data_IF_118950045170
#
_entry.id   IF_118950045170
#
_cell.length_a   1.000
_cell.length_b   1.000
_cell.length_c   1.000
_cell.angle_alpha   90.00
_cell.angle_beta   90.00
_cell.angle_gamma   90.00
#
_symmetry.space_group_name_H-M   'P 1'
#
loop_
_entity.id
_entity.type
_entity.pdbx_description
1 polymer ?
#
# COMPACT_ATOMS: atom_id res chain seq x y z
N UNK A 1 12.20 -17.44 8.95
CA UNK A 1 11.36 -17.17 8.36
C UNK A 1 10.62 -16.18 8.65
N UNK A 2 10.66 -14.53 8.50
CA UNK A 2 9.73 -13.93 8.86
C UNK A 2 8.56 -13.91 7.85
N UNK A 3 7.37 -13.60 8.42
CA UNK A 3 6.11 -13.59 8.00
C UNK A 3 6.54 -12.58 6.64
N UNK A 4 5.22 -12.60 5.60
CA UNK A 4 5.30 -11.25 4.50
C UNK A 4 3.96 -10.82 4.70
N UNK A 5 3.66 -9.66 4.35
CA UNK A 5 2.64 -8.86 4.58
C UNK A 5 2.41 -7.89 3.09
N UNK A 6 1.68 -8.73 2.45
CA UNK A 6 1.31 -7.79 0.97
C UNK A 6 0.28 -6.75 1.21
N UNK A 7 0.31 -5.06 0.57
CA UNK A 7 -0.25 -4.11 -0.01
C UNK A 7 -1.13 -4.31 -1.20
N UNK A 8 -2.31 -3.67 -1.47
CA UNK A 8 -2.36 -3.14 -2.79
C UNK A 8 -2.94 -1.73 -2.72
N UNK A 9 -2.13 -0.90 -3.60
CA UNK A 9 -2.46 0.78 -3.46
C UNK A 9 -3.94 0.50 -4.83
N UNK A 10 -4.86 1.59 -4.09
CA UNK A 10 -5.87 1.45 -4.85
C UNK A 10 -6.43 2.91 -4.86
N UNK A 11 -7.04 2.85 -6.15
CA UNK A 11 -7.76 4.65 -6.45
C UNK A 11 -8.95 4.15 -6.62
N UNK A 12 -9.93 4.94 -5.52
CA UNK A 12 -10.80 4.78 -4.99
C UNK A 12 -11.79 5.08 -5.93
N UNK A 13 -11.29 5.98 -6.88
CA UNK A 13 -12.52 6.20 -7.94
C UNK A 13 -12.57 5.62 -9.18
N UNK A 14 -11.91 5.02 -9.07
CA UNK A 14 -11.93 3.70 -10.44
C UNK A 14 -11.72 2.54 -10.01
N UNK A 15 -11.15 2.00 -8.58
CA UNK A 15 -11.20 1.06 -8.07
C UNK A 15 -10.00 0.04 -8.15
N UNK A 16 -8.93 0.59 -9.37
CA UNK A 16 -8.08 0.15 -9.75
C UNK A 16 -7.11 -0.25 -8.89
N UNK A 17 -6.35 -1.41 -8.37
CA UNK A 17 -5.48 -1.73 -8.16
C UNK A 17 -4.01 -1.18 -8.97
N UNK A 18 -3.36 0.00 -8.33
CA UNK A 18 -1.88 0.76 -9.26
C UNK A 18 -1.18 0.26 -8.69
N UNK A 19 -0.58 -0.65 -8.10
CA UNK A 19 0.75 -0.97 -7.15
C UNK A 19 0.57 -1.89 -6.47
N UNK A 20 1.41 -2.84 -5.92
CA UNK A 20 1.89 -3.66 -5.21
C UNK A 20 2.95 -3.70 -4.33
N UNK A 21 2.71 -3.29 -2.74
CA UNK A 21 3.82 -3.55 -2.07
C UNK A 21 4.18 -4.63 -0.94
N UNK A 22 4.86 -5.01 -0.59
CA UNK A 22 5.32 -6.50 0.42
C UNK A 22 6.21 -5.46 1.36
N UNK A 23 5.51 -5.83 2.75
CA UNK A 23 6.73 -5.33 3.47
C UNK A 23 6.86 -6.99 4.59
N UNK A 24 7.96 -6.96 5.64
CA UNK A 24 8.19 -7.74 6.62
C UNK A 24 6.80 -7.59 7.58
N UNK A 25 6.09 -8.82 8.06
CA UNK A 25 5.56 -8.90 8.70
C UNK A 25 5.64 -9.22 9.93
N UNK A 26 6.91 -8.95 10.41
CA UNK A 26 7.54 -8.60 11.81
C UNK A 26 7.61 -6.94 11.95
N UNK A 27 7.39 -6.45 11.10
CA UNK A 27 7.84 -4.97 11.27
C UNK A 27 6.33 -4.35 12.03
N UNK A 28 6.65 -3.50 13.18
CA UNK A 28 5.89 -2.94 13.46
C UNK A 28 4.77 -2.23 13.09
N UNK A 29 3.77 -1.73 13.88
CA UNK A 29 2.29 -1.23 12.83
C UNK A 29 2.62 0.11 12.45
N UNK A 30 3.53 0.44 13.12
CA UNK A 30 3.97 2.34 13.48
C UNK A 30 5.01 2.73 11.98
N UNK A 31 5.82 1.55 12.35
CA UNK A 31 6.88 1.60 11.01
C UNK A 31 6.67 1.35 9.78
N UNK A 32 5.51 0.08 9.53
CA UNK A 32 4.55 -0.07 8.44
C UNK A 32 3.83 0.85 8.01
N UNK A 33 3.34 1.87 8.92
CA UNK A 33 2.51 2.81 8.18
C UNK A 33 3.23 4.04 7.68
N UNK A 34 4.65 4.05 8.07
CA UNK A 34 5.45 4.93 7.72
C UNK A 34 6.17 5.16 6.15
N UNK A 35 6.03 3.69 5.84
CA UNK A 35 6.93 3.02 4.92
C UNK A 35 5.82 3.39 4.22
N UNK A 36 4.12 2.63 4.09
CA UNK A 36 3.50 2.38 3.48
C UNK A 36 2.88 4.07 2.60
N UNK A 37 2.98 5.23 3.92
CA UNK A 37 2.93 6.94 3.30
C UNK A 37 4.15 7.17 2.42
N UNK A 38 5.32 6.90 2.62
CA UNK A 38 6.04 7.14 2.14
C UNK A 38 6.26 6.74 0.56
N UNK A 39 5.95 5.29 0.31
CA UNK A 39 5.48 4.66 -0.93
C UNK A 39 4.60 5.07 -1.72
N UNK A 40 3.43 5.57 -0.79
CA UNK A 40 2.01 6.31 -1.23
C UNK A 40 2.63 7.75 -2.02
N UNK A 41 3.25 8.31 -1.52
CA UNK A 41 3.67 9.79 -2.09
C UNK A 41 4.13 9.42 -3.42
N UNK A 42 5.12 8.43 -3.48
CA UNK A 42 6.37 8.58 -4.34
C UNK A 42 5.10 7.37 -5.69
N UNK A 43 4.54 6.69 -5.25
CA UNK A 43 3.83 6.33 -6.78
C UNK A 43 2.26 6.85 -7.04
N UNK A 44 1.61 8.24 -5.82
CA UNK A 44 1.08 8.93 -6.19
C UNK A 44 1.15 9.93 -7.08
N UNK A 45 2.51 10.71 -6.96
CA UNK A 45 3.17 11.78 -7.98
C UNK A 45 3.82 11.06 -8.98
N UNK A 46 4.08 9.74 -9.39
CA UNK A 46 4.83 9.47 -9.89
C UNK A 46 3.72 8.98 -11.75
N UNK A 47 2.23 8.46 -11.06
CA UNK A 47 1.33 7.88 -11.68
C UNK A 47 0.00 9.85 -11.90
N UNK A 48 0.36 11.11 -11.62
CA UNK A 48 -0.53 11.74 -11.48
C UNK A 48 -1.75 11.42 -10.65
N UNK A 49 -1.81 11.04 -9.32
CA UNK A 49 -3.10 10.68 -8.81
C UNK A 49 -3.20 11.51 -7.45
N UNK A 50 -4.13 11.79 -7.27
CA UNK A 50 -4.83 12.53 -6.01
C UNK A 50 -4.37 11.90 -5.15
N UNK A 51 -3.94 12.03 -3.65
CA UNK A 51 -3.16 11.63 -2.10
C UNK A 51 -4.96 11.10 -1.37
N UNK A 52 -6.12 11.91 -2.00
CA UNK A 52 -7.09 11.87 -1.07
C UNK A 52 -8.14 10.50 -1.66
N UNK A 53 -7.56 10.51 -3.49
CA UNK A 53 -8.49 9.24 -4.11
C UNK A 53 -7.88 7.92 -3.96
N UNK A 54 -6.78 7.72 -2.87
CA UNK A 54 -5.65 6.68 -3.14
C UNK A 54 -5.56 6.16 -1.45
N UNK A 55 -5.40 5.01 -1.16
CA UNK A 55 -5.29 4.26 -0.15
C UNK A 55 -4.93 2.69 0.00
N UNK A 56 -4.36 2.18 0.70
CA UNK A 56 -3.48 1.09 0.76
C UNK A 56 -4.49 -0.22 1.47
N UNK A 57 -4.44 -1.35 0.91
CA UNK A 57 -5.65 -2.34 1.68
C UNK A 57 -4.70 -3.82 1.62
N UNK A 58 -4.64 -4.43 2.97
CA UNK A 58 -3.59 -5.23 3.34
C UNK A 58 -4.64 -6.75 2.27
N UNK A 59 -3.97 -7.47 1.66
CA UNK A 59 -4.03 -8.65 1.27
C UNK A 59 -3.76 -9.80 2.04
N UNK A 60 -4.88 -10.19 2.70
CA UNK A 60 -4.88 -11.31 3.69
C UNK A 60 -4.93 -12.54 3.06
N UNK A 61 -4.26 -13.63 3.24
CA UNK A 61 -4.33 -15.02 2.44
C UNK A 61 -5.78 -15.51 3.19
N UNK A 62 -6.63 -15.64 1.90
CA UNK A 62 -8.11 -15.72 1.99
C UNK A 62 -9.11 -15.49 0.69
N UNK A 63 -8.51 -14.24 0.43
CA UNK A 63 -9.71 -13.91 -0.82
C UNK A 63 -9.04 -14.61 -1.97
#
# INVERSE_FOLDING_TARGET
MGTKKQYKFINSTTGYSIYYHTLNGDMKVEEAKIELEKVKEQVASKHGLLLTTIYWEEIKEGE
#
